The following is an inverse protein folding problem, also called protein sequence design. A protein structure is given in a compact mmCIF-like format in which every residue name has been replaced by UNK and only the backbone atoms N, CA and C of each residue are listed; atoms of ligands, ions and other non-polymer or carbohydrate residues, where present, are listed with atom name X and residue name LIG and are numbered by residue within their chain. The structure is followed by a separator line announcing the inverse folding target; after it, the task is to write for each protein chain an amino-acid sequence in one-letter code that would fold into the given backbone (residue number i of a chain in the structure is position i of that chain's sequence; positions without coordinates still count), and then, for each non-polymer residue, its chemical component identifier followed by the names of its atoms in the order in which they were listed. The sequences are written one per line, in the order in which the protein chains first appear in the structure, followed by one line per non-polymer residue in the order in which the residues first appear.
data_IF_819262797578
#
_entry.id   IF_819262797578
#
_cell.length_a   1.000
_cell.length_b   1.000
_cell.length_c   1.000
_cell.angle_alpha   90.00
_cell.angle_beta   90.00
_cell.angle_gamma   90.00
#
_symmetry.space_group_name_H-M   'P 1'
#
loop_
_entity.id
_entity.type
_entity.pdbx_description
1 polymer ?
#
# COMPACT_ATOMS: atom_id res chain seq x y z
N UNK A 1 -22.13 -17.58 15.17
CA UNK A 1 -22.67 -17.10 14.06
C UNK A 1 -21.24 -16.49 13.64
N UNK A 2 -20.52 -16.69 12.35
CA UNK A 2 -19.24 -16.07 12.77
C UNK A 2 -19.34 -15.08 11.22
N UNK A 3 -20.18 -14.02 11.19
CA UNK A 3 -20.47 -12.77 10.04
C UNK A 3 -19.23 -11.84 10.20
N UNK A 4 -18.14 -12.85 9.24
CA UNK A 4 -16.83 -11.93 8.41
C UNK A 4 -17.08 -12.38 7.14
N UNK A 5 -17.91 -11.57 6.15
CA UNK A 5 -17.51 -11.12 4.75
C UNK A 5 -16.83 -9.75 4.92
N UNK A 6 -15.40 -9.87 5.82
CA UNK A 6 -14.96 -8.58 5.20
C UNK A 6 -13.82 -9.44 4.18
N UNK A 7 -14.40 -9.19 2.85
CA UNK A 7 -13.49 -8.72 1.28
C UNK A 7 -12.36 -7.86 2.08
N UNK A 8 -11.33 -8.82 2.13
CA UNK A 8 -9.96 -8.29 2.80
C UNK A 8 -10.18 -7.17 1.31
N UNK A 9 -10.26 -5.51 1.47
CA UNK A 9 -9.59 -4.81 1.19
C UNK A 9 -8.72 -4.83 0.58
N UNK A 10 -7.72 -5.46 -0.34
CA UNK A 10 -6.47 -5.70 -0.88
C UNK A 10 -6.04 -3.77 -0.75
N UNK A 11 -6.84 -3.05 -0.98
CA UNK A 11 -6.49 -1.46 -0.70
C UNK A 11 -6.38 -0.66 0.65
N UNK A 12 -7.02 -1.37 1.63
CA UNK A 12 -6.56 -0.73 2.53
C UNK A 12 -5.09 -0.73 3.26
N UNK A 13 -4.98 1.15 3.67
CA UNK A 13 -3.60 1.18 3.58
C UNK A 13 -2.86 0.59 4.65
N UNK A 14 -2.68 -0.40 5.85
CA UNK A 14 -2.20 -1.10 6.62
C UNK A 14 -1.75 -1.89 5.81
N UNK A 15 -3.04 -2.79 4.95
CA UNK A 15 -2.17 -3.85 3.35
C UNK A 15 -1.19 -3.54 2.89
N UNK A 16 -1.50 -2.16 1.94
CA UNK A 16 -0.73 -1.88 1.42
C UNK A 16 0.70 -1.73 1.78
N UNK A 17 1.19 -0.84 3.49
CA UNK A 17 2.31 -0.98 3.76
C UNK A 17 2.86 -2.19 4.12
N UNK A 18 2.46 -3.14 4.64
CA UNK A 18 2.85 -4.29 5.09
C UNK A 18 3.09 -4.87 3.93
N UNK A 19 2.66 -4.82 2.50
CA UNK A 19 2.61 -5.34 0.83
C UNK A 19 4.32 -4.78 0.80
N UNK A 20 4.47 -3.08 0.76
CA UNK A 20 5.25 -2.33 0.60
C UNK A 20 6.71 -2.93 1.59
N UNK A 21 6.19 -3.16 2.79
CA UNK A 21 7.80 -3.27 3.24
C UNK A 21 8.10 -4.74 3.21
N UNK A 22 7.19 -5.65 2.80
CA UNK A 22 8.20 -6.89 2.51
C UNK A 22 8.55 -7.32 1.24
N UNK A 23 8.04 -6.59 0.04
CA UNK A 23 8.44 -6.21 -1.25
C UNK A 23 9.91 -5.75 -1.12
N UNK A 24 10.18 -4.56 -0.11
CA UNK A 24 11.29 -3.59 -0.22
C UNK A 24 12.04 -4.52 0.69
N UNK A 25 11.81 -5.31 1.72
CA UNK A 25 12.83 -6.03 2.45
C UNK A 25 13.64 -7.16 1.36
N UNK A 26 12.40 -7.90 0.49
CA UNK A 26 12.91 -8.75 -0.47
C UNK A 26 14.06 -8.11 -1.71
N UNK A 27 14.24 -7.11 -1.96
CA UNK A 27 15.16 -5.89 -3.23
C UNK A 27 16.41 -6.33 -2.88
N UNK A 28 16.99 -6.61 -1.85
CA UNK A 28 18.65 -6.47 -1.69
C UNK A 28 19.14 -8.31 -2.12
N UNK A 29 17.98 -8.98 -2.22
CA UNK A 29 18.21 -10.24 -2.00
C UNK A 29 17.86 -11.08 -3.82
N UNK A 30 17.01 -10.22 -4.18
CA UNK A 30 16.50 -10.24 -5.84
C UNK A 30 17.34 -10.43 -6.86
N UNK A 31 17.54 -11.15 -7.99
CA UNK A 31 18.18 -11.26 -9.04
C UNK A 31 17.88 -10.23 -9.81
N UNK A 32 18.58 -9.48 -10.66
CA UNK A 32 18.67 -8.07 -11.41
C UNK A 32 16.76 -8.25 -11.40
N UNK A 33 16.59 -8.70 -12.81
CA UNK A 33 14.94 -9.51 -13.30
C UNK A 33 14.23 -9.66 -12.65
N UNK A 34 14.04 -9.17 -11.17
CA UNK A 34 13.03 -9.94 -9.85
C UNK A 34 13.08 -8.58 -9.60
N UNK A 35 14.46 -7.64 -8.94
CA UNK A 35 14.56 -6.23 -8.60
C UNK A 35 13.43 -5.31 -9.70
N UNK A 36 13.37 -5.54 -10.53
CA UNK A 36 13.14 -4.58 -11.54
C UNK A 36 11.82 -4.11 -11.27
N UNK A 37 10.95 -6.01 -10.95
CA UNK A 37 9.81 -5.94 -10.94
C UNK A 37 9.31 -5.96 -9.84
N UNK A 38 9.99 -5.96 -8.88
CA UNK A 38 9.57 -5.51 -7.71
C UNK A 38 9.90 -4.06 -7.55
N UNK A 39 11.13 -3.21 -8.14
CA UNK A 39 10.74 -1.53 -8.62
C UNK A 39 9.35 -1.48 -8.62
N UNK A 40 8.87 -1.89 -9.54
CA UNK A 40 7.63 -1.68 -10.49
C UNK A 40 6.65 -1.75 -9.67
N UNK A 41 6.50 -2.89 -8.71
CA UNK A 41 5.45 -2.86 -7.87
C UNK A 41 5.06 -2.05 -6.79
N UNK A 42 6.82 -1.36 -6.34
CA UNK A 42 6.67 -0.78 -5.30
C UNK A 42 6.49 0.77 -6.04
N UNK A 43 6.50 0.85 -6.82
CA UNK A 43 6.55 2.07 -7.32
C UNK A 43 4.92 2.38 -7.37
N UNK A 44 3.89 1.19 -7.93
CA UNK A 44 2.27 1.33 -7.70
C UNK A 44 1.93 1.41 -6.41
N UNK A 45 2.48 0.82 -5.54
CA UNK A 45 2.54 0.94 -4.19
C UNK A 45 2.59 2.26 -3.55
N UNK A 46 3.32 2.76 -3.78
CA UNK A 46 3.53 4.18 -3.62
C UNK A 46 2.69 5.33 -3.93
N UNK A 47 2.06 4.63 -5.49
CA UNK A 47 1.07 6.03 -5.72
C UNK A 47 -0.21 5.69 -5.03
N UNK A 48 -0.21 4.59 -4.48
CA UNK A 48 -1.27 3.72 -3.46
C UNK A 48 -1.46 4.82 -1.95
N UNK A 49 -0.24 4.74 -2.07
CA UNK A 49 0.22 5.34 -0.50
C UNK A 49 -0.38 6.57 -0.43
N UNK A 50 0.39 7.88 -1.50
CA UNK A 50 0.29 8.99 -1.93
C UNK A 50 -1.39 9.25 -2.36
N UNK A 51 -2.14 8.48 -2.92
CA UNK A 51 -3.63 8.76 -2.73
C UNK A 51 -4.44 8.47 -1.59
N UNK A 52 -4.21 7.66 -0.75
CA UNK A 52 -4.58 7.51 0.55
C UNK A 52 -4.25 8.79 1.77
N UNK A 53 -2.77 8.70 1.57
CA UNK A 53 -2.20 9.97 2.35
C UNK A 53 -3.37 11.58 2.00
N UNK A 54 -3.44 11.59 0.32
CA UNK A 54 -4.16 13.27 0.01
C UNK A 54 -5.52 12.70 0.35
N UNK A 55 -6.31 12.02 0.46
CA UNK A 55 -7.72 11.41 1.17
C UNK A 55 -8.02 11.93 2.64
N UNK A 56 -7.05 11.08 2.98
CA UNK A 56 -6.68 11.87 4.68
C UNK A 56 -6.58 13.79 4.88
N UNK A 57 -5.63 13.81 4.24
CA UNK A 57 -5.50 15.36 4.37
C UNK A 57 -6.95 16.26 4.11
N UNK A 58 -7.68 15.88 3.20
CA UNK A 58 -8.99 16.55 2.50
C UNK A 58 -10.20 15.39 3.30
N UNK A 59 -10.34 14.53 4.19
CA UNK A 59 -10.90 14.46 5.21
C UNK A 59 -10.69 15.63 6.45
N UNK A 60 -9.84 16.13 6.91
CA UNK A 60 -8.95 16.32 7.92
C UNK A 60 -8.83 17.78 7.85
N UNK A 61 -8.90 18.65 6.34
CA UNK A 61 -9.59 20.24 5.82
C UNK A 61 -11.32 20.67 6.10
N UNK A 62 -12.07 18.92 5.47
CA UNK A 62 -13.23 19.19 6.40
C UNK A 62 -13.82 19.04 7.62
N UNK A 63 -12.92 18.71 8.35
CA UNK A 63 -13.59 18.87 10.03
C UNK A 63 -12.80 19.81 10.64
N UNK A 64 -12.05 21.51 9.98
CA UNK A 64 -11.61 22.19 10.85
C UNK A 64 -12.42 23.57 10.44
N UNK A 65 -13.75 22.95 9.33
CA UNK A 65 -14.81 24.29 9.12
C UNK A 65 -15.64 24.61 9.85
#
# INVERSE_FOLDING_TARGET
MDDIPRQYCHNDLPSVLAEYGHLAAQLPSASHRHAERLRARLAELDELIDQHVARLADHQSIVDK
#
